data_IF_838051178740
#
_entry.id   IF_838051178740
#
_cell.length_a   1.000
_cell.length_b   1.000
_cell.length_c   1.000
_cell.angle_alpha   90.00
_cell.angle_beta   90.00
_cell.angle_gamma   90.00
#
_symmetry.space_group_name_H-M   'P 1'
#
loop_
_entity.id
_entity.type
_entity.pdbx_description
1 polymer ?
#
# COMPACT_ATOMS: atom_id res chain seq x y z
N UNK A 1 -13.80 16.93 29.31
CA UNK A 1 -11.37 16.52 29.99
C UNK A 1 -12.15 15.36 28.99
N UNK A 2 -11.18 14.57 28.37
CA UNK A 2 -11.43 13.09 27.70
C UNK A 2 -10.49 12.49 28.62
N UNK A 3 -10.24 11.97 29.40
CA UNK A 3 -9.44 10.74 29.80
C UNK A 3 -8.57 10.44 28.81
N UNK A 4 -7.63 10.26 28.44
CA UNK A 4 -7.21 9.11 27.30
C UNK A 4 -6.12 8.11 27.96
N UNK A 5 -7.13 6.94 27.98
CA UNK A 5 -6.41 5.59 29.22
C UNK A 5 -5.73 5.10 28.48
N UNK A 6 -5.30 4.89 26.90
CA UNK A 6 -4.34 5.03 26.08
C UNK A 6 -3.41 5.99 25.54
N UNK A 7 -2.17 6.16 26.13
CA UNK A 7 -1.37 6.73 25.50
C UNK A 7 -1.18 6.30 23.71
N UNK A 8 -1.39 7.28 23.11
CA UNK A 8 -0.76 7.29 21.71
C UNK A 8 -2.61 6.71 20.80
N UNK A 9 -3.31 6.62 21.68
CA UNK A 9 -5.09 6.81 20.46
C UNK A 9 -5.78 8.37 20.37
N UNK A 10 -6.00 8.55 18.76
CA UNK A 10 -6.25 9.33 18.00
C UNK A 10 -8.13 10.18 19.02
N UNK A 11 -7.79 11.23 19.12
CA UNK A 11 -8.76 12.17 19.96
C UNK A 11 -10.42 12.00 18.50
N UNK A 12 -10.90 11.69 19.21
CA UNK A 12 -12.37 11.69 18.26
C UNK A 12 -12.70 10.62 17.53
N UNK A 13 -11.91 9.68 16.97
CA UNK A 13 -12.02 8.76 16.67
C UNK A 13 -12.17 7.17 18.00
N UNK A 14 -13.48 6.43 17.49
CA UNK A 14 -14.03 5.53 17.49
C UNK A 14 -13.04 4.65 17.68
N UNK A 15 -12.93 3.70 19.27
CA UNK A 15 -11.96 2.64 19.75
C UNK A 15 -12.89 1.35 19.74
N UNK A 16 -12.01 0.38 19.31
CA UNK A 16 -12.04 -1.01 19.41
C UNK A 16 -11.28 -1.83 19.86
N UNK A 17 -11.60 -2.97 20.39
CA UNK A 17 -11.07 -3.47 21.29
C UNK A 17 -10.95 -5.12 20.82
N UNK A 18 -10.30 -6.13 19.58
CA UNK A 18 -10.65 -7.45 19.73
C UNK A 18 -10.13 -8.42 20.25
N UNK A 19 -10.79 -9.06 21.00
CA UNK A 19 -10.04 -10.26 22.23
C UNK A 19 -10.24 -11.52 21.46
N UNK A 20 -8.93 -12.17 21.34
CA UNK A 20 -8.51 -13.14 20.77
C UNK A 20 -8.27 -14.00 21.88
N UNK A 21 -9.44 -15.17 21.70
CA UNK A 21 -9.14 -16.33 23.15
C UNK A 21 -9.58 -17.69 22.75
N UNK A 22 -8.87 -18.82 23.82
CA UNK A 22 -9.35 -20.37 23.61
C UNK A 22 -10.42 -20.82 24.19
N UNK A 23 -11.30 -19.18 24.69
CA UNK A 23 -12.67 -19.38 25.28
C UNK A 23 -12.94 -19.75 26.61
N UNK A 24 -11.47 -19.61 27.21
CA UNK A 24 -11.27 -19.56 28.98
C UNK A 24 -10.74 -18.49 29.45
N UNK A 25 -10.68 -17.51 30.10
CA UNK A 25 -10.13 -16.36 31.11
C UNK A 25 -9.66 -17.08 31.85
N UNK A 26 -8.21 -16.90 32.62
CA UNK A 26 -7.73 -17.18 33.88
C UNK A 26 -8.20 -16.22 35.24
N UNK A 27 -8.85 -14.73 34.48
CA UNK A 27 -9.36 -14.43 35.84
C UNK A 27 -10.42 -13.69 34.86
N UNK A 28 -11.95 -12.88 35.85
CA UNK A 28 -13.13 -12.70 35.12
C UNK A 28 -12.92 -11.93 34.54
N UNK A 29 -13.19 -11.64 32.94
CA UNK A 29 -13.17 -10.62 32.05
C UNK A 29 -14.17 -9.43 32.34
N UNK A 30 -15.39 -9.50 33.18
CA UNK A 30 -16.59 -8.74 33.01
C UNK A 30 -16.16 -7.09 33.33
N UNK A 31 -15.46 -7.18 34.78
CA UNK A 31 -15.47 -5.85 35.26
C UNK A 31 -14.38 -4.99 34.48
N UNK A 32 -13.36 -5.25 33.45
CA UNK A 32 -12.55 -4.61 32.47
C UNK A 32 -13.70 -3.93 31.67
N UNK A 33 -13.88 -5.11 31.11
CA UNK A 33 -14.83 -5.42 29.95
C UNK A 33 -15.45 -4.60 30.00
N UNK A 34 -16.57 -4.22 31.28
CA UNK A 34 -17.24 -2.90 31.51
C UNK A 34 -16.86 -1.72 31.37
N UNK A 35 -15.50 -1.18 32.58
CA UNK A 35 -15.21 -0.36 32.03
C UNK A 35 -14.62 0.43 30.50
N UNK A 36 -14.32 -0.84 29.57
CA UNK A 36 -13.32 -0.35 28.26
C UNK A 36 -15.54 0.19 27.94
N UNK A 37 -15.94 -0.88 27.44
CA UNK A 37 -17.46 -0.36 27.19
C UNK A 37 -17.97 1.01 27.70
N UNK A 38 -18.08 1.46 28.78
CA UNK A 38 -18.37 2.30 29.65
C UNK A 38 -17.66 4.00 29.31
N UNK A 39 -16.44 3.45 28.15
CA UNK A 39 -16.02 4.74 27.59
C UNK A 39 -15.65 5.07 26.31
N UNK A 40 -16.77 4.13 25.84
CA UNK A 40 -17.16 4.02 24.27
C UNK A 40 -16.44 3.24 23.27
N UNK A 41 -15.46 2.53 23.70
CA UNK A 41 -14.60 1.77 23.68
C UNK A 41 -15.75 0.21 23.26
N UNK A 42 -15.75 -0.21 21.77
CA UNK A 42 -16.40 -1.35 21.25
C UNK A 42 -15.25 -2.74 21.44
N UNK A 43 -16.25 -3.42 21.72
CA UNK A 43 -15.06 -4.82 22.50
C UNK A 43 -15.79 -6.05 21.53
N UNK A 44 -15.05 -6.73 20.56
CA UNK A 44 -15.01 -7.80 19.79
C UNK A 44 -14.68 -9.19 20.64
N UNK A 45 -15.54 -10.17 20.55
CA UNK A 45 -14.64 -11.55 21.36
C UNK A 45 -14.69 -12.86 20.34
N UNK A 46 -13.76 -13.31 20.41
CA UNK A 46 -13.16 -14.00 19.20
C UNK A 46 -12.60 -15.38 19.79
N UNK A 47 -13.12 -16.37 19.66
CA UNK A 47 -12.99 -17.56 20.24
C UNK A 47 -12.40 -18.69 18.86
N UNK A 48 -10.87 -19.47 18.97
CA UNK A 48 -10.43 -20.32 17.99
C UNK A 48 -10.83 -22.00 18.69
N UNK A 49 -11.35 -22.02 19.48
CA UNK A 49 -11.83 -23.25 20.68
C UNK A 49 -13.41 -23.56 20.28
N UNK A 50 -13.61 -24.95 19.49
CA UNK A 50 -15.59 -24.51 19.20
C UNK A 50 -15.87 -25.64 20.55
N UNK A 51 -17.52 -25.58 20.68
CA UNK A 51 -18.41 -26.11 21.02
C UNK A 51 -17.72 -27.74 21.38
N UNK A 52 -17.82 -28.47 22.23
CA UNK A 52 -18.39 -28.02 23.94
C UNK A 52 -17.13 -27.19 25.02
N UNK A 53 -16.16 -26.83 24.55
CA UNK A 53 -14.94 -25.96 25.16
C UNK A 53 -15.00 -24.80 25.37
N UNK A 54 -15.94 -24.04 24.66
CA UNK A 54 -15.79 -22.20 24.20
C UNK A 54 -16.80 -22.32 25.79
N UNK A 55 -16.64 -21.35 26.56
CA UNK A 55 -17.25 -20.74 27.31
C UNK A 55 -17.86 -19.40 26.51
N UNK A 56 -19.02 -19.46 25.80
CA UNK A 56 -19.62 -18.04 24.99
C UNK A 56 -20.28 -17.35 25.87
N UNK A 57 -20.44 -17.30 27.76
CA UNK A 57 -21.31 -16.60 28.47
C UNK A 57 -20.28 -15.49 28.68
N UNK A 58 -18.62 -16.03 28.70
CA UNK A 58 -17.56 -15.37 28.75
C UNK A 58 -17.20 -14.35 28.02
N UNK A 59 -17.76 -15.32 26.83
CA UNK A 59 -17.33 -14.31 25.55
C UNK A 59 -18.12 -12.93 25.40
N UNK A 60 -19.59 -13.03 25.84
CA UNK A 60 -20.60 -12.45 25.73
C UNK A 60 -20.26 -11.46 26.78
N UNK A 61 -19.76 -11.82 27.95
CA UNK A 61 -18.92 -10.48 28.94
C UNK A 61 -17.85 -9.66 28.35
N UNK A 62 -17.12 -9.95 27.59
CA UNK A 62 -16.23 -9.41 27.20
C UNK A 62 -16.75 -8.70 25.94
N UNK A 63 -17.50 -9.02 25.01
CA UNK A 63 -18.36 -8.19 24.07
C UNK A 63 -19.32 -7.11 24.43
N UNK A 64 -20.41 -7.65 25.75
CA UNK A 64 -21.44 -6.79 25.88
C UNK A 64 -22.59 -6.89 24.97
N UNK A 65 -22.17 -8.17 23.63
CA UNK A 65 -23.40 -7.96 22.63
C UNK A 65 -23.44 -9.35 21.96
N UNK A 66 -24.10 -9.93 21.95
CA UNK A 66 -23.98 -10.94 20.98
C UNK A 66 -23.57 -11.21 19.60
N UNK A 67 -23.93 -9.86 19.45
CA UNK A 67 -23.61 -9.91 17.05
C UNK A 67 -22.04 -9.94 17.21
N UNK A 68 -21.32 -9.41 18.69
CA UNK A 68 -19.92 -9.09 18.55
C UNK A 68 -19.21 -9.92 19.32
N UNK A 69 -19.94 -11.62 18.76
CA UNK A 69 -19.45 -13.22 19.50
C UNK A 69 -18.87 -13.87 18.63
N UNK A 70 -17.88 -14.66 18.08
CA UNK A 70 -17.47 -15.20 17.02
C UNK A 70 -16.94 -16.32 17.77
N UNK A 71 -17.08 -17.42 16.89
CA UNK A 71 -16.65 -18.75 17.30
C UNK A 71 -16.34 -19.70 16.36
N UNK A 72 -15.53 -20.41 16.30
CA UNK A 72 -15.68 -21.23 15.13
C UNK A 72 -16.74 -21.39 13.93
N UNK A 73 -17.67 -21.76 14.54
CA UNK A 73 -18.92 -21.77 13.98
C UNK A 73 -19.71 -20.79 12.91
N UNK A 74 -19.63 -19.21 13.87
CA UNK A 74 -20.50 -18.26 12.50
C UNK A 74 -18.52 -17.07 12.70
N UNK A 75 -17.77 -18.07 12.47
CA UNK A 75 -16.15 -16.91 11.93
C UNK A 75 -16.82 -16.37 10.86
N UNK A 76 -17.37 -16.46 9.84
CA UNK A 76 -17.96 -16.33 8.77
C UNK A 76 -18.41 -14.73 8.81
N UNK A 77 -18.90 -14.89 9.89
CA UNK A 77 -19.37 -13.53 10.01
C UNK A 77 -19.33 -12.28 10.65
N UNK A 78 -17.80 -12.24 10.73
CA UNK A 78 -16.88 -11.67 11.77
C UNK A 78 -16.42 -11.24 10.77
N UNK A 79 -16.43 -11.11 9.49
CA UNK A 79 -15.89 -10.38 8.53
C UNK A 79 -16.90 -8.74 8.23
N UNK A 80 -17.94 -9.63 8.15
CA UNK A 80 -19.72 -8.53 8.02
C UNK A 80 -19.45 -7.33 9.72
N UNK A 81 -19.60 -8.03 10.84
CA UNK A 81 -19.56 -7.38 11.80
C UNK A 81 -18.47 -6.41 12.09
N UNK A 82 -17.40 -6.73 11.48
CA UNK A 82 -16.48 -5.81 11.50
C UNK A 82 -15.91 -4.64 10.52
N UNK A 83 -16.55 -5.04 9.40
CA UNK A 83 -16.62 -4.16 8.61
C UNK A 83 -17.70 -2.76 8.34
N UNK A 84 -18.58 -2.88 9.27
CA UNK A 84 -19.44 -2.39 10.13
C UNK A 84 -18.24 -1.07 11.36
N UNK A 85 -17.54 -1.29 11.49
CA UNK A 85 -16.45 -0.30 12.50
C UNK A 85 -15.31 -0.12 11.99
N UNK A 86 -14.78 -1.35 11.03
CA UNK A 86 -14.06 -0.88 9.79
C UNK A 86 -14.42 -0.62 8.70
N UNK A 87 -14.76 0.64 8.69
CA UNK A 87 -15.34 1.40 7.16
C UNK A 87 -13.44 1.87 6.38
N UNK A 88 -13.76 1.65 5.74
CA UNK A 88 -12.92 2.59 4.41
C UNK A 88 -13.71 3.68 3.85
N UNK A 89 -14.26 4.31 4.96
CA UNK A 89 -14.68 5.67 4.57
C UNK A 89 -15.49 6.62 5.93
N UNK A 90 -15.62 7.57 5.66
CA UNK A 90 -16.57 8.28 6.98
C UNK A 90 -17.81 7.72 6.32
N UNK A 91 -18.53 8.23 7.47
CA UNK A 91 -20.03 7.80 7.46
C UNK A 91 -20.77 8.83 6.52
N UNK A 92 -21.57 8.15 5.07
CA UNK A 92 -21.91 8.49 3.90
C UNK A 92 -21.04 8.72 2.75
N UNK A 93 -19.93 8.20 2.77
CA UNK A 93 -19.31 8.09 1.59
C UNK A 93 -19.37 6.31 1.23
N UNK A 94 -19.85 5.74 0.47
CA UNK A 94 -19.95 4.40 0.03
C UNK A 94 -18.87 4.22 -1.20
N UNK A 95 -17.40 3.79 -1.12
CA UNK A 95 -17.05 3.30 -1.74
C UNK A 95 -17.44 1.96 -2.42
N UNK A 96 -18.28 1.98 -3.82
CA UNK A 96 -18.81 1.01 -4.82
C UNK A 96 -17.70 -0.52 -4.80
N UNK A 97 -18.10 -1.27 -4.86
CA UNK A 97 -17.55 -3.18 -5.26
C UNK A 97 -16.26 -2.68 -6.58
N UNK A 98 -16.29 -1.66 -7.25
CA UNK A 98 -15.88 -1.34 -8.16
C UNK A 98 -14.71 -0.25 -8.17
N UNK A 99 -14.45 0.62 -7.67
CA UNK A 99 -13.66 1.55 -7.22
C UNK A 99 -12.40 1.63 -7.83
N UNK A 100 -12.29 2.12 -9.34
CA UNK A 100 -11.94 2.69 -10.48
C UNK A 100 -10.69 3.82 -9.95
N UNK A 101 -9.59 3.51 -10.07
CA UNK A 101 -8.35 4.78 -10.03
C UNK A 101 -9.04 6.11 -10.50
N UNK A 102 -8.85 6.90 -9.27
CA UNK A 102 -9.87 8.23 -9.98
C UNK A 102 -8.77 9.42 -10.38
N UNK A 103 -7.66 9.13 -10.49
CA UNK A 103 -6.49 9.92 -12.04
C UNK A 103 -7.03 9.75 -12.48
N UNK A 104 -7.28 11.36 -13.33
CA UNK A 104 -7.19 11.45 -15.15
C UNK A 104 -5.89 11.19 -15.23
N UNK A 105 -5.44 10.76 -16.40
CA UNK A 105 -4.17 10.68 -17.14
C UNK A 105 -3.84 12.19 -16.84
N UNK A 106 -2.04 12.24 -17.14
CA UNK A 106 -1.14 13.16 -17.29
C UNK A 106 -1.30 13.76 -15.97
N UNK A 107 -0.44 13.28 -15.30
CA UNK A 107 0.21 14.14 -13.83
C UNK A 107 1.61 15.34 -14.36
N UNK A 108 1.27 15.99 -14.15
CA UNK A 108 2.25 17.17 -14.70
C UNK A 108 3.29 17.15 -13.59
N UNK A 109 4.27 16.82 -14.01
CA UNK A 109 5.54 17.26 -13.31
C UNK A 109 6.65 18.08 -14.06
N UNK A 110 6.96 18.80 -12.73
CA UNK A 110 8.00 19.80 -13.40
C UNK A 110 8.92 19.81 -11.82
N UNK A 111 10.49 20.03 -12.68
CA UNK A 111 11.58 20.10 -11.53
C UNK A 111 12.24 21.11 -12.33
N UNK A 112 12.59 21.41 -10.78
CA UNK A 112 14.47 22.35 -11.27
C UNK A 112 15.41 21.91 -10.25
N UNK A 113 16.43 22.76 -10.04
CA UNK A 113 17.75 22.64 -9.37
C UNK A 113 17.53 21.65 -7.87
N UNK A 114 16.49 21.77 -7.59
CA UNK A 114 16.61 21.54 -6.28
C UNK A 114 15.54 20.52 -5.93
N UNK A 115 14.16 21.07 -6.67
CA UNK A 115 12.62 20.38 -6.27
C UNK A 115 12.37 20.03 -7.58
N UNK A 116 10.90 18.83 -6.71
CA UNK A 116 10.16 18.67 -7.77
C UNK A 116 8.82 18.84 -7.32
N UNK A 117 8.04 19.63 -8.54
CA UNK A 117 6.56 20.07 -8.25
C UNK A 117 5.89 18.70 -8.40
N UNK A 118 4.91 18.15 -8.12
CA UNK A 118 4.45 16.65 -8.79
C UNK A 118 2.60 17.61 -8.77
N UNK A 119 1.84 17.56 -10.00
CA UNK A 119 0.48 17.84 -10.30
C UNK A 119 -0.16 17.16 -10.23
N UNK A 120 -1.05 16.62 -9.87
CA UNK A 120 -2.34 15.99 -10.37
C UNK A 120 -3.77 16.22 -10.76
N UNK A 121 -4.24 15.69 -11.66
CA UNK A 121 -5.99 16.36 -11.93
C UNK A 121 -6.59 15.01 -11.55
N UNK A 122 -7.52 15.07 -10.46
CA UNK A 122 -9.01 14.03 -10.04
C UNK A 122 -9.76 14.24 -10.85
N UNK A 123 -10.65 13.00 -10.96
CA UNK A 123 -11.80 13.31 -11.44
C UNK A 123 -12.99 13.67 -10.80
N UNK A 124 -12.78 13.96 -9.63
CA UNK A 124 -13.68 14.53 -8.72
C UNK A 124 -13.15 14.99 -7.81
N UNK A 125 -12.88 15.86 -6.89
CA UNK A 125 -12.41 16.50 -5.83
C UNK A 125 -11.74 15.16 -4.91
N UNK A 126 -10.60 14.99 -4.40
CA UNK A 126 -10.56 14.75 -3.64
C UNK A 126 -10.35 15.11 -2.05
N UNK A 127 -10.66 14.13 -1.01
CA UNK A 127 -10.53 14.80 0.55
C UNK A 127 -10.01 13.60 1.38
N UNK A 128 -8.55 13.79 1.29
CA UNK A 128 -7.46 12.92 1.49
C UNK A 128 -6.23 13.75 1.70
N UNK A 129 -5.03 12.19 1.55
CA UNK A 129 -4.06 13.12 1.59
C UNK A 129 -3.02 12.38 0.41
N UNK A 130 -1.58 13.30 0.16
CA UNK A 130 -0.74 13.27 -0.75
C UNK A 130 0.63 13.32 -0.22
N UNK A 131 1.40 12.69 -0.44
CA UNK A 131 2.44 12.18 0.02
C UNK A 131 3.72 11.25 -0.42
N UNK A 132 4.65 11.24 -0.02
CA UNK A 132 6.03 11.35 -0.36
C UNK A 132 5.95 9.67 0.18
N UNK A 133 6.44 8.54 -0.43
CA UNK A 133 6.50 7.15 0.30
C UNK A 133 7.11 7.00 1.46
N UNK A 134 6.71 6.38 2.74
CA UNK A 134 7.38 6.24 3.69
C UNK A 134 7.26 7.35 4.38
N UNK A 135 6.59 8.79 4.27
CA UNK A 135 6.97 10.21 4.76
C UNK A 135 5.36 10.28 5.71
N UNK A 136 4.72 9.34 5.17
CA UNK A 136 3.60 9.98 5.92
C UNK A 136 2.54 10.93 6.78
N UNK A 137 3.75 10.18 8.62
CA UNK A 137 3.83 10.75 9.62
C UNK A 137 4.32 12.43 9.26
N UNK A 138 5.48 12.24 8.05
CA UNK A 138 6.13 14.09 8.32
C UNK A 138 5.34 14.98 7.65
N UNK A 139 4.65 15.90 8.23
CA UNK A 139 3.81 16.57 7.91
C UNK A 139 4.02 17.76 6.92
N UNK A 140 5.93 17.79 6.48
CA UNK A 140 6.82 18.73 5.55
C UNK A 140 6.41 17.74 4.20
N UNK A 141 6.43 16.60 4.69
CA UNK A 141 6.23 15.32 3.17
C UNK A 141 4.58 14.87 3.07
N UNK A 142 3.75 15.63 3.51
CA UNK A 142 2.25 15.30 3.33
C UNK A 142 1.48 16.79 3.20
N UNK A 143 0.83 16.37 2.33
CA UNK A 143 -0.38 17.60 1.84
C UNK A 143 -1.62 16.85 2.02
N UNK A 144 -2.60 17.72 2.77
CA UNK A 144 -3.60 17.25 3.21
C UNK A 144 -4.95 18.21 2.31
N UNK A 145 -5.38 16.95 1.99
CA UNK A 145 -6.68 18.07 0.90
C UNK A 145 -7.74 17.76 1.40
N UNK A 146 -8.58 18.95 1.26
CA UNK A 146 -10.34 19.17 1.59
C UNK A 146 -10.88 18.91 0.80
N UNK A 147 -10.81 18.66 -0.19
CA UNK A 147 -11.27 18.66 -1.47
C UNK A 147 -12.15 19.71 -2.50
N UNK A 148 -11.62 20.60 -2.04
CA UNK A 148 -11.70 22.45 -2.84
C UNK A 148 -11.68 22.06 -4.23
N UNK A 149 -10.68 21.50 -4.27
CA UNK A 149 -10.54 21.52 -5.82
C UNK A 149 -9.81 19.68 -6.16
N UNK A 150 -10.32 19.73 -7.65
CA UNK A 150 -9.71 18.33 -8.41
C UNK A 150 -8.37 18.60 -8.77
N UNK A 151 -7.55 19.62 -8.90
CA UNK A 151 -6.06 19.94 -9.22
C UNK A 151 -5.36 19.96 -7.70
N UNK A 152 -4.42 18.93 -7.11
CA UNK A 152 -3.67 18.74 -6.42
C UNK A 152 -2.32 18.82 -6.69
N UNK A 153 -1.50 19.98 -6.04
CA UNK A 153 -0.27 20.17 -6.02
C UNK A 153 0.83 19.76 -5.24
N UNK A 154 1.84 18.55 -4.92
CA UNK A 154 2.88 18.82 -3.97
C UNK A 154 4.08 19.54 -4.33
N UNK A 155 5.11 19.80 -3.60
CA UNK A 155 6.24 19.83 -4.09
C UNK A 155 7.03 19.05 -2.90
N UNK A 156 8.25 18.97 -3.05
CA UNK A 156 9.44 17.85 -2.26
C UNK A 156 10.88 18.88 -2.90
N UNK A 157 11.63 19.29 -1.49
CA UNK A 157 13.33 19.41 -2.01
C UNK A 157 14.17 18.09 -1.87
N UNK A 158 15.35 18.76 -2.74
CA UNK A 158 16.41 17.67 -2.36
C UNK A 158 17.00 17.45 -1.17
N UNK A 159 17.10 16.30 -0.47
CA UNK A 159 17.39 15.61 0.66
C UNK A 159 16.49 15.50 1.98
N UNK A 160 14.86 16.13 1.07
CA UNK A 160 14.32 15.79 1.77
C UNK A 160 13.01 14.80 1.82
N UNK A 161 12.48 14.17 2.49
CA UNK A 161 11.37 13.23 2.02
C UNK A 161 11.68 11.78 0.71
N UNK A 162 12.71 11.82 1.01
CA UNK A 162 13.28 10.40 0.94
C UNK A 162 13.66 11.26 -1.19
N UNK A 163 13.82 12.52 -1.41
CA UNK A 163 14.21 13.05 -2.69
C UNK A 163 15.43 13.39 -2.61
N UNK A 164 16.40 12.70 -3.58
CA UNK A 164 17.49 13.10 -3.93
C UNK A 164 18.12 12.97 -5.29
N UNK A 165 19.04 13.77 -5.93
CA UNK A 165 19.69 14.01 -7.28
C UNK A 165 20.38 13.49 -7.18
N UNK A 166 20.17 12.74 -8.65
CA UNK A 166 21.32 11.55 -9.37
C UNK A 166 21.82 12.24 -10.55
N UNK A 167 23.03 12.31 -10.67
CA UNK A 167 23.57 12.89 -12.16
C UNK A 167 23.05 11.64 -12.54
N UNK A 168 22.41 12.30 -14.18
CA UNK A 168 22.25 11.91 -15.15
C UNK A 168 23.21 10.95 -16.40
N UNK A 169 23.06 9.45 -16.43
CA UNK A 169 23.87 8.88 -17.42
C UNK A 169 24.00 8.84 -18.60
N UNK A 170 23.12 9.63 -19.39
CA UNK A 170 22.30 9.44 -20.74
C UNK A 170 22.64 11.22 -21.57
N UNK A 171 22.83 11.94 -20.58
CA UNK A 171 22.74 13.41 -20.78
C UNK A 171 23.30 14.62 -19.78
N UNK A 172 23.73 15.66 -19.83
CA UNK A 172 24.46 16.20 -19.15
C UNK A 172 23.04 17.10 -17.98
N UNK A 173 22.92 16.70 -16.90
CA UNK A 173 21.82 16.85 -16.29
C UNK A 173 21.85 16.23 -14.64
N UNK A 174 20.47 16.12 -14.13
CA UNK A 174 20.31 15.01 -12.62
C UNK A 174 18.77 14.86 -13.43
N UNK A 175 18.54 13.68 -12.86
CA UNK A 175 17.64 12.84 -12.29
C UNK A 175 16.72 13.11 -10.70
N UNK A 176 15.63 13.02 -10.52
CA UNK A 176 14.84 13.28 -9.53
C UNK A 176 14.20 12.13 -9.26
N UNK A 177 13.93 10.95 -8.39
CA UNK A 177 13.22 10.17 -8.25
C UNK A 177 12.55 10.07 -7.45
N UNK A 178 11.05 9.73 -7.32
CA UNK A 178 10.21 9.87 -5.60
C UNK A 178 8.76 9.35 -6.50
N UNK A 179 8.35 8.35 -5.49
CA UNK A 179 7.57 7.63 -5.12
C UNK A 179 6.27 8.75 -5.01
N UNK A 180 5.13 8.91 -5.00
CA UNK A 180 3.94 9.73 -4.59
C UNK A 180 2.65 8.97 -4.38
N UNK A 181 2.36 8.76 -2.97
CA UNK A 181 0.70 8.43 -2.75
C UNK A 181 -0.21 9.34 -3.00
N UNK A 182 -1.20 8.66 -2.74
CA UNK A 182 -2.43 9.39 -3.29
C UNK A 182 -3.25 8.97 -2.62
N UNK A 183 -3.90 8.73 -1.01
CA UNK A 183 -4.96 8.48 -0.60
C UNK A 183 -5.97 9.05 -0.97
N UNK A 184 -7.11 8.86 -1.25
CA UNK A 184 -8.16 9.27 -1.55
C UNK A 184 -9.31 9.39 -0.32
N UNK A 185 -8.95 8.96 0.85
CA UNK A 185 -9.64 9.14 2.10
C UNK A 185 -8.56 9.62 3.42
N UNK A 186 -8.90 10.57 4.52
CA UNK A 186 -8.21 11.41 4.83
C UNK A 186 -7.71 10.42 6.20
N UNK A 187 -8.12 9.36 6.57
CA UNK A 187 -7.68 8.16 7.56
C UNK A 187 -7.49 6.79 7.37
N UNK A 188 -7.53 6.21 6.26
CA UNK A 188 -6.88 5.11 5.93
C UNK A 188 -6.66 4.66 4.71
N UNK A 189 -5.72 4.01 4.46
CA UNK A 189 -5.71 3.47 2.36
C UNK A 189 -6.41 2.14 2.12
N UNK A 190 -7.40 2.64 0.98
CA UNK A 190 -8.42 1.87 0.42
C UNK A 190 -7.87 1.49 -0.98
N UNK A 191 -8.46 0.70 -1.53
CA UNK A 191 -8.09 0.18 -2.52
C UNK A 191 -8.21 1.15 -4.08
N UNK A 192 -9.00 2.43 -3.80
CA UNK A 192 -8.81 3.09 -4.83
C UNK A 192 -7.56 4.05 -4.99
N UNK A 193 -6.49 4.00 -3.76
CA UNK A 193 -5.76 4.57 -3.70
C UNK A 193 -4.69 4.25 -4.75
N UNK A 194 -3.77 5.48 -4.77
CA UNK A 194 -2.49 5.17 -5.69
C UNK A 194 -1.49 5.77 -5.55
N UNK A 195 -0.47 4.92 -5.95
CA UNK A 195 1.42 5.31 -5.71
C UNK A 195 1.86 5.36 -6.78
N UNK A 196 2.08 6.25 -7.28
CA UNK A 196 2.75 7.28 -8.63
C UNK A 196 4.50 6.80 -8.76
N UNK A 197 4.84 6.71 -9.26
CA UNK A 197 6.45 6.37 -9.27
C UNK A 197 7.23 7.71 -10.35
N UNK A 198 7.50 8.74 -10.00
CA UNK A 198 8.05 9.65 -10.36
C UNK A 198 9.45 9.90 -11.28
N UNK A 199 9.73 10.29 -12.17
CA UNK A 199 11.26 10.47 -12.83
C UNK A 199 11.30 11.88 -13.31
N UNK A 200 12.08 12.70 -12.92
CA UNK A 200 12.28 14.02 -13.71
C UNK A 200 13.69 14.54 -14.11
N UNK A 201 14.13 14.66 -15.16
CA UNK A 201 15.35 15.19 -15.45
C UNK A 201 15.09 16.84 -15.40
N UNK A 202 15.94 17.23 -15.12
CA UNK A 202 16.88 18.76 -14.84
C UNK A 202 18.09 19.13 -15.66
N UNK A 203 18.07 19.70 -16.75
CA UNK A 203 19.10 19.92 -17.37
C UNK A 203 20.11 20.98 -16.88
N UNK A 204 21.58 20.39 -16.81
CA UNK A 204 22.81 21.02 -15.80
C UNK A 204 24.16 20.74 -15.93
N UNK A 205 25.02 21.27 -16.10
CA UNK A 205 26.26 20.80 -16.44
C UNK A 205 26.68 19.79 -15.77
N UNK A 206 27.09 18.67 -15.56
CA UNK A 206 28.05 17.75 -14.07
C UNK A 206 29.58 18.57 -14.34
N UNK A 207 29.45 18.34 -12.75
CA UNK A 207 31.31 18.48 -12.62
C UNK A 207 31.98 17.13 -12.76
N UNK A 208 33.10 17.58 -13.17
CA UNK A 208 34.45 16.83 -13.40
C UNK A 208 34.13 15.29 -12.89
N UNK A 209 33.97 15.42 -11.27
CA UNK A 209 34.58 14.31 -10.46
C UNK A 209 33.38 13.69 -10.53
N UNK A 210 31.93 14.45 -10.78
CA UNK A 210 30.48 13.28 -11.05
C UNK A 210 30.96 12.48 -12.55
N UNK A 211 31.14 13.33 -13.05
CA UNK A 211 30.95 12.90 -15.12
C UNK A 211 32.34 11.45 -14.55
N UNK A 212 33.30 11.36 -13.80
CA UNK A 212 34.01 10.05 -14.16
C UNK A 212 33.14 9.29 -13.35
N UNK A 213 32.54 9.37 -12.45
CA UNK A 213 31.31 8.05 -12.55
C UNK A 213 29.88 7.99 -13.25
N UNK A 214 30.20 8.44 -14.34
CA UNK A 214 29.20 7.93 -15.33
C UNK A 214 29.39 7.10 -16.50
N UNK A 215 30.58 6.64 -16.69
CA UNK A 215 31.42 5.61 -17.35
C UNK A 215 30.84 4.56 -16.86
N UNK A 216 30.15 3.74 -17.47
CA UNK A 216 29.11 2.84 -16.90
C UNK A 216 29.58 1.22 -17.56
N UNK A 217 30.20 1.22 -16.24
CA UNK A 217 30.86 -1.17 -16.11
C UNK A 217 29.76 -1.61 -16.72
N UNK A 218 30.09 -2.58 -16.77
CA UNK A 218 29.07 -3.59 -17.03
C UNK A 218 28.72 -4.35 -15.57
N UNK A 219 29.31 -3.73 -14.23
CA UNK A 219 28.76 -3.95 -13.27
C UNK A 219 27.49 -3.02 -12.40
N UNK A 220 27.77 -1.74 -13.46
CA UNK A 220 26.89 -0.62 -13.40
C UNK A 220 25.35 -1.18 -13.91
N UNK A 221 25.11 -2.10 -14.69
CA UNK A 221 23.90 -2.17 -15.37
C UNK A 221 22.74 -2.17 -14.53
N UNK A 222 21.44 -1.82 -14.64
CA UNK A 222 20.61 -1.71 -13.54
C UNK A 222 19.72 -2.22 -14.65
N UNK A 223 18.26 -3.03 -13.99
CA UNK A 223 17.69 -4.01 -14.95
C UNK A 223 15.73 -3.71 -13.72
N UNK A 224 15.00 -3.27 -14.68
CA UNK A 224 13.85 -3.24 -14.25
C UNK A 224 13.35 -4.75 -14.38
N UNK A 225 12.24 -4.93 -13.43
CA UNK A 225 11.10 -5.85 -13.82
C UNK A 225 9.66 -5.02 -13.80
N UNK A 226 8.69 -5.57 -14.46
CA UNK A 226 7.67 -4.76 -14.76
C UNK A 226 6.83 -6.14 -14.93
N UNK A 227 5.15 -5.96 -14.68
CA UNK A 227 4.34 -7.03 -15.18
C UNK A 227 3.53 -6.32 -16.09
N UNK A 228 2.75 -6.84 -16.93
CA UNK A 228 2.04 -6.46 -18.30
C UNK A 228 0.86 -6.76 -18.23
N UNK A 229 -0.35 -6.17 -18.63
CA UNK A 229 -1.56 -7.22 -18.73
C UNK A 229 -1.47 -6.96 -20.04
N UNK A 230 -2.65 -7.75 -20.93
CA UNK A 230 -2.81 -7.27 -22.00
C UNK A 230 -1.87 -7.88 -23.50
N UNK A 231 -0.87 -7.39 -22.81
CA UNK A 231 0.05 -6.65 -23.95
C UNK A 231 1.34 -6.55 -23.51
N UNK A 232 2.29 -7.17 -23.97
CA UNK A 232 3.55 -6.50 -23.70
C UNK A 232 4.69 -5.28 -23.69
N UNK A 233 3.47 -4.33 -24.25
CA UNK A 233 3.41 -3.13 -24.16
C UNK A 233 2.48 -1.95 -23.35
N UNK A 234 1.88 -2.61 -22.22
CA UNK A 234 0.92 -2.28 -21.30
C UNK A 234 1.19 -2.25 -20.17
N UNK A 235 1.57 -1.79 -19.43
CA UNK A 235 1.79 -1.70 -18.11
C UNK A 235 0.93 -0.98 -17.40
N UNK A 236 0.47 -2.53 -16.01
CA UNK A 236 -0.52 -2.15 -15.30
C UNK A 236 -0.18 -2.42 -13.79
N UNK A 237 -0.57 -1.60 -12.71
CA UNK A 237 -0.39 -1.75 -11.43
C UNK A 237 -0.88 -3.00 -10.44
N UNK A 238 -0.32 -3.85 -9.62
CA UNK A 238 -0.70 -4.37 -8.75
C UNK A 238 -1.50 -5.45 -8.42
N UNK A 239 -2.40 -5.93 -9.73
CA UNK A 239 -3.62 -6.62 -9.56
C UNK A 239 -3.69 -7.83 -10.61
N UNK A 240 -4.44 -9.21 -10.61
CA UNK A 240 -4.50 -9.98 -11.92
C UNK A 240 -5.38 -10.71 -11.17
N UNK A 241 -6.17 -11.28 -12.03
CA UNK A 241 -7.00 -12.28 -12.03
C UNK A 241 -6.77 -13.76 -12.07
N UNK A 242 -7.22 -14.48 -11.64
CA UNK A 242 -6.95 -15.97 -12.19
C UNK A 242 -7.73 -16.25 -13.22
N UNK A 243 -6.80 -16.86 -13.70
CA UNK A 243 -7.14 -16.76 -15.91
C UNK A 243 -6.70 -15.80 -16.74
N UNK A 244 -6.39 -14.67 -15.73
CA UNK A 244 -5.67 -13.60 -16.75
C UNK A 244 -3.87 -13.80 -17.32
N UNK A 245 -3.87 -13.71 -18.49
CA UNK A 245 -2.42 -13.29 -18.82
C UNK A 245 -2.01 -12.28 -18.51
N UNK A 246 -0.37 -12.33 -17.73
CA UNK A 246 0.68 -11.95 -17.52
C UNK A 246 1.49 -11.85 -18.32
N UNK A 247 2.55 -10.11 -18.65
CA UNK A 247 3.49 -10.74 -19.29
C UNK A 247 4.79 -9.76 -18.53
N UNK A 248 5.74 -10.77 -18.25
CA UNK A 248 6.61 -10.61 -17.07
C UNK A 248 7.89 -9.62 -17.94
N UNK A 249 7.97 -8.55 -18.19
CA UNK A 249 8.95 -7.63 -18.55
C UNK A 249 9.91 -7.28 -18.08
N UNK A 250 11.49 -7.56 -17.97
CA UNK A 250 12.76 -7.22 -17.69
C UNK A 250 13.58 -6.30 -18.45
N UNK A 251 14.08 -5.15 -18.29
CA UNK A 251 14.35 -4.07 -19.07
C UNK A 251 15.51 -3.38 -18.57
N UNK A 252 17.06 -3.78 -18.86
CA UNK A 252 18.20 -3.85 -18.67
C UNK A 252 18.57 -2.54 -19.35
N UNK A 253 19.58 -1.35 -18.90
CA UNK A 253 20.45 -0.90 -19.62
C UNK A 253 21.57 -0.67 -19.59
N UNK A 254 21.56 -1.72 -20.13
CA UNK A 254 23.27 -2.72 -20.90
C UNK A 254 23.49 -2.15 -21.73
N UNK A 255 24.92 -1.71 -22.09
CA UNK A 255 25.54 -1.19 -23.15
C UNK A 255 25.70 -1.79 -24.69
N UNK A 256 25.71 -0.96 -25.66
CA UNK A 256 24.79 -1.97 -26.90
C UNK A 256 25.57 -3.00 -27.32
N UNK A 257 27.09 -3.47 -26.91
CA UNK A 257 27.62 -4.74 -27.39
C UNK A 257 27.24 -6.10 -25.89
N UNK A 258 26.72 -5.47 -25.22
CA UNK A 258 26.27 -6.91 -24.68
C UNK A 258 24.55 -7.03 -24.39
N UNK A 259 24.07 -8.31 -24.37
CA UNK A 259 22.41 -8.54 -23.71
C UNK A 259 22.44 -9.19 -22.57
N UNK A 260 21.38 -8.90 -22.29
CA UNK A 260 21.14 -9.78 -20.74
C UNK A 260 19.65 -11.08 -20.96
N UNK A 261 20.31 -12.09 -20.09
CA UNK A 261 19.38 -13.01 -19.75
C UNK A 261 18.94 -13.27 -18.58
N UNK A 262 17.53 -13.46 -18.88
CA UNK A 262 16.96 -13.93 -17.36
C UNK A 262 16.92 -15.41 -17.04
N UNK A 263 17.75 -15.14 -16.32
CA UNK A 263 17.86 -16.98 -15.17
C UNK A 263 17.02 -16.99 -14.19
N UNK A 264 16.24 -18.44 -13.65
CA UNK A 264 16.21 -19.06 -12.42
C UNK A 264 14.98 -17.44 -12.17
N UNK A 265 13.88 -17.51 -12.81
CA UNK A 265 12.54 -17.46 -12.18
C UNK A 265 11.90 -18.05 -11.32
N UNK A 266 11.14 -17.36 -10.14
CA UNK A 266 10.97 -18.42 -9.21
C UNK A 266 9.80 -17.42 -8.76
N UNK A 267 8.30 -17.96 -8.66
CA UNK A 267 6.89 -17.90 -7.91
C UNK A 267 6.55 -18.38 -6.15
N UNK A 268 7.14 -17.06 -5.51
CA UNK A 268 7.18 -17.96 -4.24
C UNK A 268 5.64 -17.24 -3.52
N UNK A 269 5.13 -17.92 -2.80
CA UNK A 269 4.38 -17.86 -1.58
C UNK A 269 5.02 -17.85 -0.34
N UNK A 270 3.74 -17.68 0.70
CA UNK A 270 4.47 -18.12 2.18
C UNK A 270 4.62 -19.46 2.39
N UNK A 271 3.58 -20.29 1.53
CA UNK A 271 3.69 -21.77 1.56
C UNK A 271 4.43 -22.27 0.55
N UNK A 272 4.71 -22.39 -0.76
CA UNK A 272 5.07 -22.55 -1.90
C UNK A 272 6.25 -21.69 -2.97
N UNK A 273 6.96 -22.52 -3.80
CA UNK A 273 7.90 -21.75 -4.82
C UNK A 273 8.12 -22.74 -5.66
N UNK A 274 7.80 -22.27 -6.71
CA UNK A 274 7.23 -22.94 -8.40
C UNK A 274 8.27 -21.91 -9.19
N UNK A 275 9.11 -22.51 -9.87
CA UNK A 275 10.12 -22.38 -10.78
C UNK A 275 9.54 -22.27 -12.12
N UNK A 276 9.29 -20.66 -12.65
CA UNK A 276 9.08 -20.35 -14.40
C UNK A 276 9.82 -20.45 -14.70
N UNK A 277 10.68 -20.11 -14.92
CA UNK A 277 12.25 -19.87 -15.77
C UNK A 277 13.58 -20.73 -15.27
N UNK A 278 14.24 -21.44 -15.69
CA UNK A 278 15.44 -22.23 -16.04
C UNK A 278 16.85 -21.49 -15.78
N UNK A 279 17.61 -22.41 -15.16
CA UNK A 279 18.94 -20.87 -15.52
C UNK A 279 19.42 -20.62 -16.59
N UNK A 280 19.01 -21.35 -17.88
CA UNK A 280 18.82 -21.43 -19.08
C UNK A 280 18.19 -20.30 -20.12
N UNK A 281 17.06 -19.77 -19.45
CA UNK A 281 16.30 -18.90 -19.86
C UNK A 281 15.24 -19.74 -20.19
N UNK A 282 15.05 -21.21 -20.13
CA UNK A 282 14.04 -21.43 -20.72
C UNK A 282 12.47 -21.73 -19.95
N UNK A 283 11.33 -21.51 -20.56
CA UNK A 283 9.92 -21.88 -19.46
C UNK A 283 9.79 -22.80 -19.17
N UNK A 284 10.39 -23.50 -17.93
CA UNK A 284 9.76 -24.46 -17.03
C UNK A 284 8.78 -25.17 -16.50
N UNK A 285 7.67 -24.07 -16.35
CA UNK A 285 6.65 -24.33 -15.85
C UNK A 285 5.57 -22.85 -16.14
N UNK A 286 4.64 -23.27 -16.94
CA UNK A 286 3.35 -22.66 -17.02
C UNK A 286 2.39 -22.45 -16.30
N UNK A 287 3.00 -21.56 -15.10
CA UNK A 287 1.37 -21.23 -14.08
C UNK A 287 0.61 -21.01 -14.46
N UNK A 288 -0.90 -21.38 -14.58
CA UNK A 288 -2.03 -20.64 -14.87
C UNK A 288 -2.33 -20.94 -13.28
N UNK A 289 -2.69 -19.74 -12.51
CA UNK A 289 -3.45 -19.14 -11.36
C UNK A 289 -4.30 -19.92 -11.30
N UNK A 290 -4.61 -21.01 -10.75
CA UNK A 290 -5.99 -22.08 -10.12
C UNK A 290 -6.90 -21.40 -8.73
N UNK A 291 -7.53 -20.92 -8.66
CA UNK A 291 -8.25 -20.77 -7.39
C UNK A 291 -7.75 -21.81 -6.45
N UNK A 292 -7.17 -21.35 -5.28
CA UNK A 292 -7.19 -22.82 -4.36
C UNK A 292 -8.08 -21.65 -2.84
N UNK A 293 -9.40 -22.47 -3.04
CA UNK A 293 -10.74 -22.13 -2.31
C UNK A 293 -10.27 -22.67 -0.94
#
# INVERSE_FOLDING_TARGET
>A
MSIQLFPGTRAGVPKMVIVLTDGHSARAPKEIADTMRAQGITMVAVSVTPRPYVDEAELLQIAGDQSRVFTPRNAHEFESELMKHVGFGCEGLELGPDAKPRVRGATDVTCDANSITFTVRTQRPMHGLMYAQHFHDIPECTLVNDGSSREVSITFHDGQCGLYKTPSQSRDGYNFNITVILQFHPLIITRADQGLDVNCFFAQPLTPQEMNRVTKSVADTDCSYRIHRYSPSQCVALDAKVGETLFHKWQCDSPPMYKYLVHDCWVKSEKSSVQILDNEGYVATMLQLTSIV
#
